data_IF_690415573852
#
_entry.id   IF_690415573852
#
_cell.length_a   1.000
_cell.length_b   1.000
_cell.length_c   1.000
_cell.angle_alpha   90.00
_cell.angle_beta   90.00
_cell.angle_gamma   90.00
#
_symmetry.space_group_name_H-M   'P 1'
#
loop_
_entity.id
_entity.type
_entity.pdbx_description
1 polymer ?
#
# COMPACT_ATOMS: atom_id res chain seq x y z
N UNK A 1 40.80 -4.53 -14.24
CA UNK A 1 39.87 -6.35 -14.20
C UNK A 1 39.03 -6.33 -12.53
N UNK A 2 40.23 -6.26 -11.08
CA UNK A 2 38.88 -6.77 -9.71
C UNK A 2 38.23 -5.44 -9.92
N UNK A 3 38.26 -4.36 -10.14
CA UNK A 3 37.39 -3.18 -9.57
C UNK A 3 36.19 -3.50 -10.60
N UNK A 4 36.70 -3.66 -11.61
CA UNK A 4 35.24 -4.02 -12.40
C UNK A 4 34.23 -5.08 -12.32
N UNK A 5 34.86 -6.27 -11.73
CA UNK A 5 34.06 -7.45 -10.82
C UNK A 5 33.26 -7.03 -9.69
N UNK A 6 33.88 -5.55 -9.04
CA UNK A 6 33.62 -5.06 -7.22
C UNK A 6 32.36 -4.85 -7.97
N UNK A 7 32.77 -3.92 -8.69
CA UNK A 7 31.09 -2.80 -9.14
C UNK A 7 29.87 -3.96 -10.14
N UNK A 8 29.91 -4.66 -10.60
CA UNK A 8 29.09 -5.53 -11.03
C UNK A 8 28.52 -6.43 -9.96
N UNK A 9 29.20 -6.89 -8.91
CA UNK A 9 28.38 -7.16 -7.66
C UNK A 9 27.83 -6.41 -7.21
N UNK A 10 27.97 -4.75 -6.87
CA UNK A 10 27.49 -4.09 -6.27
C UNK A 10 26.04 -3.84 -6.99
N UNK A 11 25.91 -3.73 -8.25
CA UNK A 11 24.47 -3.49 -9.08
C UNK A 11 23.65 -4.43 -8.72
N UNK A 12 24.11 -6.09 -8.41
CA UNK A 12 23.23 -7.00 -8.73
C UNK A 12 22.40 -7.02 -7.00
N UNK A 13 22.92 -6.42 -6.15
CA UNK A 13 22.28 -6.72 -4.83
C UNK A 13 20.69 -5.82 -4.57
N UNK A 14 20.75 -5.09 -5.39
CA UNK A 14 19.75 -3.81 -5.32
C UNK A 14 18.65 -4.25 -5.87
N UNK A 15 18.38 -5.00 -6.69
CA UNK A 15 17.14 -5.14 -7.13
C UNK A 15 16.80 -6.26 -6.36
N UNK A 16 17.17 -7.50 -5.47
CA UNK A 16 16.34 -8.17 -4.85
C UNK A 16 15.57 -7.77 -3.92
N UNK A 17 15.70 -6.67 -2.91
CA UNK A 17 14.98 -5.89 -1.70
C UNK A 17 14.08 -5.13 -2.30
N UNK A 18 13.80 -4.73 -3.90
CA UNK A 18 12.37 -4.16 -4.00
C UNK A 18 11.76 -4.68 -4.20
N UNK A 19 11.43 -5.94 -4.34
CA UNK A 19 10.42 -7.14 -5.02
C UNK A 19 9.38 -7.31 -3.52
N UNK A 20 9.86 -7.72 -2.59
CA UNK A 20 9.51 -7.82 -1.41
C UNK A 20 8.49 -7.00 -0.79
N UNK A 21 8.83 -5.51 -1.38
CA UNK A 21 8.48 -4.13 -0.76
C UNK A 21 7.06 -4.45 -2.00
N UNK A 22 6.92 -4.44 -2.81
CA UNK A 22 5.92 -4.26 -3.66
C UNK A 22 4.58 -5.12 -3.28
N UNK A 23 4.67 -6.66 -2.64
CA UNK A 23 3.42 -7.48 -2.51
C UNK A 23 3.29 -7.22 -0.69
N UNK A 24 4.30 -6.25 -0.01
CA UNK A 24 3.34 -5.83 1.31
C UNK A 24 2.63 -4.34 1.27
N UNK A 25 2.90 -3.69 0.04
CA UNK A 25 2.56 -2.32 0.15
C UNK A 25 1.00 -2.59 -1.04
N UNK A 26 0.83 -3.65 -1.54
CA UNK A 26 -0.05 -4.08 -1.59
C UNK A 26 -1.24 -4.39 -0.93
N UNK A 27 -0.77 -5.19 0.24
CA UNK A 27 -1.77 -5.74 1.19
C UNK A 27 -1.94 -4.71 2.36
N UNK A 28 -0.96 -3.71 2.49
CA UNK A 28 -1.26 -2.88 3.32
C UNK A 28 -2.44 -2.02 2.96
N UNK A 29 -2.18 -1.80 1.61
CA UNK A 29 -3.55 -0.75 1.01
C UNK A 29 -4.77 -1.65 0.70
N UNK A 30 -4.61 -2.85 0.53
CA UNK A 30 -6.16 -3.69 0.32
C UNK A 30 -6.75 -3.60 2.01
N UNK A 31 -5.62 -4.17 3.22
CA UNK A 31 -6.06 -3.69 4.03
C UNK A 31 -6.69 -2.81 4.65
N UNK A 32 -6.52 -1.45 4.19
CA UNK A 32 -6.77 -0.27 4.36
C UNK A 32 -8.37 -0.11 4.08
N UNK A 33 -8.33 -0.16 2.73
CA UNK A 33 -10.03 -0.35 1.69
C UNK A 33 -10.40 -1.35 2.29
N UNK A 34 -10.36 -2.58 2.73
CA UNK A 34 -11.30 -3.61 3.67
C UNK A 34 -11.74 -2.38 4.93
N UNK A 35 -11.04 -1.73 5.42
CA UNK A 35 -10.95 -1.13 6.87
C UNK A 35 -11.72 0.67 6.70
N UNK A 36 -11.91 0.52 5.62
CA UNK A 36 -12.59 1.70 5.12
C UNK A 36 -14.42 1.21 4.17
N UNK A 37 -14.07 0.44 4.03
CA UNK A 37 -15.52 -0.15 3.49
C UNK A 37 -15.97 -0.66 4.66
N UNK A 38 -15.54 -1.38 5.54
CA UNK A 38 -16.08 -1.35 7.62
C UNK A 38 -16.55 -0.55 7.75
N UNK A 39 -15.75 0.94 8.10
CA UNK A 39 -16.24 2.20 8.45
C UNK A 39 -16.99 2.75 7.44
N UNK A 40 -17.03 2.54 6.19
CA UNK A 40 -18.51 3.29 5.55
C UNK A 40 -19.45 2.40 5.90
N UNK A 41 -19.68 0.88 5.85
CA UNK A 41 -20.94 -0.01 6.28
C UNK A 41 -21.23 0.57 7.82
N UNK A 42 -20.49 0.58 8.47
CA UNK A 42 -21.33 1.06 9.71
C UNK A 42 -22.00 2.50 10.34
N UNK A 43 -20.80 2.85 9.74
CA UNK A 43 -21.84 4.69 9.19
C UNK A 43 -22.87 4.91 8.28
N UNK A 44 -23.08 4.24 7.37
CA UNK A 44 -24.42 4.10 6.81
C UNK A 44 -25.93 3.52 7.70
N UNK A 45 -25.42 2.12 8.44
CA UNK A 45 -25.98 1.64 9.15
C UNK A 45 -26.32 2.57 10.28
N UNK A 46 -25.63 3.49 11.20
CA UNK A 46 -25.34 4.29 12.20
C UNK A 46 -26.99 5.56 11.22
N UNK A 47 -26.42 5.49 10.24
CA UNK A 47 -27.29 6.66 9.75
C UNK A 47 -28.55 6.47 9.04
N UNK A 48 -29.36 4.98 8.85
CA UNK A 48 -30.25 4.64 8.23
C UNK A 48 -31.28 5.49 8.71
N UNK A 49 -31.57 5.39 10.62
CA UNK A 49 -32.79 5.74 11.00
C UNK A 49 -33.18 7.38 11.01
N UNK A 50 -32.13 7.97 10.40
CA UNK A 50 -32.49 9.69 10.29
C UNK A 50 -33.02 9.81 8.72
N UNK A 51 -33.74 10.13 8.45
CA UNK A 51 -34.27 11.27 7.23
C UNK A 51 -32.97 11.88 6.20
N UNK A 52 -32.02 10.71 5.86
CA UNK A 52 -31.09 11.59 5.07
C UNK A 52 -31.79 12.02 3.34
N UNK A 53 -31.56 13.00 2.99
CA UNK A 53 -31.70 13.58 1.47
C UNK A 53 -31.32 12.39 0.83
N UNK A 54 -32.16 12.03 -0.28
CA UNK A 54 -31.75 10.82 -1.49
C UNK A 54 -29.86 11.58 -1.97
N UNK A 55 -29.88 12.40 -1.97
CA UNK A 55 -28.60 13.06 -2.36
C UNK A 55 -27.42 12.43 -1.42
N UNK A 56 -27.70 12.56 -0.33
CA UNK A 56 -26.25 12.41 0.53
C UNK A 56 -26.43 10.43 0.31
N UNK A 57 -27.54 9.98 -0.03
CA UNK A 57 -27.51 8.56 -0.19
C UNK A 57 -26.33 8.53 -1.24
N UNK A 58 -26.80 8.87 -2.48
CA UNK A 58 -26.21 8.68 -3.56
C UNK A 58 -24.84 9.05 -3.60
N UNK A 59 -24.23 10.00 -2.76
CA UNK A 59 -23.32 10.15 -2.54
C UNK A 59 -22.10 8.85 -2.17
N UNK A 60 -22.76 8.60 -1.44
CA UNK A 60 -22.18 7.87 -0.04
C UNK A 60 -21.95 6.29 -0.95
N UNK A 61 -23.57 6.17 -2.01
CA UNK A 61 -23.11 4.49 -2.85
C UNK A 61 -21.99 5.02 -4.13
N UNK A 62 -21.97 6.16 -4.86
CA UNK A 62 -20.80 6.81 -5.45
C UNK A 62 -19.14 6.11 -4.50
N UNK A 63 -19.08 6.94 -3.57
CA UNK A 63 -17.97 6.50 -2.40
C UNK A 63 -18.18 5.01 -2.33
N UNK A 64 -18.65 4.12 -1.86
CA UNK A 64 -18.97 2.84 -1.77
C UNK A 64 -17.99 2.16 -2.89
N UNK A 65 -18.76 2.58 -3.81
CA UNK A 65 -18.41 2.05 -5.30
C UNK A 65 -16.99 2.20 -5.68
N UNK A 66 -16.33 2.88 -5.61
CA UNK A 66 -15.32 3.82 -5.97
C UNK A 66 -14.18 3.26 -4.87
N UNK A 67 -14.47 2.82 -3.73
CA UNK A 67 -13.20 2.61 -2.64
C UNK A 67 -13.43 0.64 -3.07
N UNK A 68 -14.57 0.10 -3.47
CA UNK A 68 -15.23 -0.94 -3.88
C UNK A 68 -14.34 -1.49 -4.92
N UNK A 69 -14.19 -0.37 -6.22
CA UNK A 69 -13.35 -0.67 -7.70
C UNK A 69 -11.93 -0.74 -7.37
N UNK A 70 -11.71 0.02 -6.43
CA UNK A 70 -10.08 0.32 -5.53
C UNK A 70 -9.78 -1.21 -4.91
N UNK A 71 -10.56 -1.75 -4.47
CA UNK A 71 -10.10 -3.08 -3.79
C UNK A 71 -10.05 -3.92 -4.60
N UNK A 72 -11.00 -3.91 -5.55
CA UNK A 72 -10.92 -5.14 -6.71
C UNK A 72 -9.62 -5.13 -7.51
N UNK A 73 -9.15 -3.50 -8.08
CA UNK A 73 -8.07 -3.49 -8.67
C UNK A 73 -6.99 -3.99 -8.02
N UNK A 74 -6.63 -3.57 -6.61
CA UNK A 74 -5.34 -3.79 -5.57
C UNK A 74 -5.25 -5.22 -5.61
N UNK A 75 -6.24 -5.76 -5.59
CA UNK A 75 -6.15 -7.70 -5.19
C UNK A 75 -5.90 -7.54 -6.32
N UNK A 76 -6.74 -7.50 -7.72
CA UNK A 76 -6.07 -8.26 -8.86
C UNK A 76 -4.63 -7.68 -9.19
N UNK A 77 -4.21 -6.57 -8.96
CA UNK A 77 -2.22 -6.36 -8.99
C UNK A 77 -1.91 -7.14 -7.99
N UNK A 78 -2.67 -7.61 -6.70
CA UNK A 78 -1.38 -7.87 -5.69
C UNK A 78 -1.59 -10.00 -6.47
N UNK A 79 -2.77 -10.54 -7.45
CA UNK A 79 -3.00 -11.22 -7.49
C UNK A 79 -1.86 -11.68 -8.81
N UNK A 80 -1.88 -10.80 -9.54
CA UNK A 80 -1.03 -10.47 -10.67
C UNK A 80 0.35 -10.62 -10.30
N UNK A 81 0.91 -10.18 -9.50
CA UNK A 81 2.19 -10.25 -8.34
C UNK A 81 2.45 -11.42 -8.33
N UNK A 82 1.69 -12.48 -7.34
CA UNK A 82 2.29 -13.88 -6.84
C UNK A 82 2.06 -14.47 -8.30
N UNK A 83 1.31 -14.50 -9.36
CA UNK A 83 1.52 -14.89 -10.35
C UNK A 83 2.70 -15.08 -11.26
N UNK A 84 3.28 -13.64 -11.30
CA UNK A 84 4.83 -13.75 -11.54
C UNK A 84 5.73 -14.41 -11.14
N UNK A 85 5.79 -14.15 -9.38
CA UNK A 85 6.48 -15.01 -7.86
C UNK A 85 6.49 -16.21 -8.74
N UNK A 86 4.83 -17.07 -8.66
CA UNK A 86 4.80 -18.76 -9.11
C UNK A 86 5.98 -19.04 -10.53
N UNK A 87 5.58 -18.46 -11.18
CA UNK A 87 6.37 -18.35 -12.41
C UNK A 87 7.51 -18.72 -12.75
N UNK A 88 8.25 -17.34 -11.76
CA UNK A 88 9.68 -17.67 -11.45
C UNK A 88 10.14 -18.68 -10.78
N UNK A 89 9.40 -18.98 -9.75
CA UNK A 89 9.99 -19.60 -8.69
C UNK A 89 9.56 -21.55 -9.31
N UNK A 90 8.68 -21.53 -10.04
CA UNK A 90 8.05 -22.79 -10.99
C UNK A 90 9.72 -22.88 -11.92
N UNK A 91 9.98 -21.82 -12.89
CA UNK A 91 11.23 -22.13 -13.55
C UNK A 91 12.88 -22.47 -12.69
N UNK A 92 12.51 -21.67 -11.37
CA UNK A 92 14.22 -21.90 -10.88
C UNK A 92 14.12 -23.61 -10.21
N UNK A 93 12.72 -24.24 -10.02
CA UNK A 93 12.51 -25.34 -9.17
C UNK A 93 12.82 -26.31 -10.46
N UNK A 94 12.02 -26.45 -11.84
CA UNK A 94 12.52 -27.08 -13.30
C UNK A 94 14.15 -26.92 -12.99
N UNK A 95 14.68 -25.87 -13.60
CA UNK A 95 16.55 -25.68 -13.25
C UNK A 95 16.93 -26.65 -12.26
N UNK A 96 16.42 -26.57 -10.92
CA UNK A 96 17.06 -27.27 -9.58
C UNK A 96 16.95 -28.74 -9.75
N UNK A 97 15.83 -29.22 -10.27
CA UNK A 97 15.28 -30.72 -10.49
C UNK A 97 16.32 -31.37 -11.48
N UNK A 98 16.30 -30.40 -12.89
CA UNK A 98 17.30 -31.04 -13.89
C UNK A 98 19.02 -31.15 -13.03
N UNK A 99 19.68 -30.10 -12.64
CA UNK A 99 20.79 -29.81 -12.10
C UNK A 99 21.02 -30.89 -11.29
N UNK A 100 19.80 -31.16 -9.99
CA UNK A 100 19.87 -32.52 -9.29
C UNK A 100 20.30 -33.88 -10.00
N UNK A 101 19.06 -34.09 -10.89
CA UNK A 101 19.29 -35.10 -11.72
C UNK A 101 20.51 -35.74 -12.39
N UNK A 102 21.38 -34.86 -13.22
CA UNK A 102 22.39 -34.56 -13.75
C UNK A 102 23.31 -35.05 -12.26
N UNK A 103 23.55 -34.08 -11.27
CA UNK A 103 24.34 -34.49 -9.82
C UNK A 103 24.55 -36.02 -9.76
N UNK A 104 23.26 -36.32 -9.61
CA UNK A 104 22.85 -37.26 -8.93
C UNK A 104 23.09 -38.41 -9.95
N UNK A 105 23.03 -38.60 -11.33
CA UNK A 105 23.30 -39.38 -12.56
C UNK A 105 25.17 -39.88 -12.21
N UNK A 106 25.71 -38.41 -12.13
CA UNK A 106 27.43 -38.50 -12.39
C UNK A 106 27.86 -38.74 -11.07
N UNK A 107 27.47 -38.58 -9.73
CA UNK A 107 27.46 -39.06 -8.45
C UNK A 107 27.39 -40.34 -8.54
N UNK A 108 26.29 -41.19 -8.97
CA UNK A 108 26.00 -42.70 -9.01
C UNK A 108 27.28 -43.42 -9.77
N UNK A 109 27.32 -42.82 -10.91
CA UNK A 109 27.95 -43.40 -12.36
C UNK A 109 30.04 -43.08 -11.35
N UNK A 110 30.08 -42.28 -10.71
CA UNK A 110 31.45 -42.24 -9.88
C UNK A 110 31.59 -42.91 -9.00
N UNK A 111 30.55 -43.52 -7.67
CA UNK A 111 30.19 -44.51 -6.93
C UNK A 111 30.48 -45.73 -7.56
N UNK A 112 29.99 -46.13 -8.71
CA UNK A 112 29.78 -47.46 -9.46
C UNK A 112 31.44 -48.05 -10.31
N UNK A 113 31.77 -46.42 -10.91
CA UNK A 113 33.24 -46.74 -11.18
C UNK A 113 34.48 -47.15 -9.68
N UNK A 114 34.25 -46.30 -8.78
CA UNK A 114 35.04 -46.59 -7.65
C UNK A 114 34.53 -47.75 -6.99
N UNK A 115 33.73 -48.85 -7.10
CA UNK A 115 33.07 -49.81 -6.59
C UNK A 115 33.82 -50.95 -7.40
N UNK A 116 33.54 -50.90 -8.80
CA UNK A 116 34.29 -51.78 -9.60
C UNK A 116 36.23 -51.78 -9.65
N UNK A 117 36.34 -50.62 -9.69
CA UNK A 117 38.04 -50.15 -9.80
C UNK A 117 38.81 -51.00 -8.32
N UNK A 118 37.72 -51.25 -7.20
CA UNK A 118 38.07 -51.60 -5.91
C UNK A 118 38.73 -53.10 -6.04
N UNK A 119 38.43 -53.74 -6.75
CA UNK A 119 39.20 -55.24 -6.85
C UNK A 119 40.01 -55.11 -7.79
N UNK A 120 39.90 -54.58 -8.86
CA UNK A 120 41.26 -54.80 -10.14
C UNK A 120 42.57 -54.03 -9.53
N UNK A 121 42.60 -52.82 -8.91
CA UNK A 121 43.42 -52.08 -8.51
C UNK A 121 43.19 -51.41 -6.70
N UNK A 122 43.66 -52.14 -5.62
CA UNK A 122 43.16 -51.97 -4.21
C UNK A 122 44.47 -50.52 -4.02
N UNK A 123 43.58 -49.91 -3.41
CA UNK A 123 43.90 -48.24 -2.99
C UNK A 123 45.38 -48.87 -2.61
N UNK A 124 45.75 -49.83 -1.58
CA UNK A 124 46.67 -49.86 -1.37
C UNK A 124 47.98 -50.18 -2.12
N UNK A 125 47.58 -51.18 -2.86
CA UNK A 125 48.53 -51.29 -4.11
C UNK A 125 48.69 -50.20 -5.41
N UNK A 126 47.60 -48.97 -5.23
CA UNK A 126 48.23 -48.62 -6.13
C UNK A 126 49.30 -47.38 -5.31
N UNK A 127 48.98 -46.94 -4.01
CA UNK A 127 50.36 -46.42 -3.12
C UNK A 127 51.61 -47.38 -3.28
N UNK A 128 51.18 -48.63 -2.99
CA UNK A 128 52.69 -49.00 -3.02
C UNK A 128 53.37 -49.67 -4.54
N UNK A 129 52.65 -49.69 -5.71
CA UNK A 129 53.64 -49.49 -6.38
C UNK A 129 54.18 -48.63 -7.39
N UNK A 130 54.72 -47.54 -6.53
CA UNK A 130 55.03 -46.31 -6.51
C UNK A 130 56.68 -46.61 -6.40
N UNK A 131 57.27 -45.75 -7.65
CA UNK A 131 58.43 -46.30 -8.17
C UNK A 131 59.71 -45.21 -6.65
N UNK A 132 58.93 -44.36 -6.60
CA UNK A 132 59.73 -43.48 -5.52
C UNK A 132 58.75 -42.84 -4.34
N UNK A 133 59.32 -42.32 -3.13
CA UNK A 133 58.40 -41.43 -2.48
C UNK A 133 57.71 -40.66 -2.52
N UNK A 134 58.45 -39.44 -3.50
CA UNK A 134 57.76 -38.24 -4.08
C UNK A 134 56.59 -38.55 -5.12
N UNK A 135 56.45 -40.21 -5.64
CA UNK A 135 55.31 -40.36 -6.27
C UNK A 135 54.04 -41.28 -5.39
N UNK A 136 54.75 -41.55 -4.65
CA UNK A 136 53.96 -41.92 -3.73
C UNK A 136 52.99 -40.78 -2.87
N UNK A 137 53.34 -39.99 -2.24
CA UNK A 137 52.85 -39.08 -1.91
C UNK A 137 52.14 -38.34 -2.88
N UNK A 138 52.44 -38.40 -3.90
CA UNK A 138 51.23 -37.56 -4.96
C UNK A 138 50.06 -38.22 -5.23
N UNK A 139 50.16 -39.87 -5.35
CA UNK A 139 49.06 -40.43 -5.49
C UNK A 139 47.94 -40.44 -4.09
N UNK A 140 48.84 -40.31 -2.86
CA UNK A 140 48.27 -40.04 -2.04
C UNK A 140 47.50 -38.88 -1.75
N UNK A 141 47.65 -37.79 -2.36
CA UNK A 141 47.18 -36.35 -2.83
C UNK A 141 46.11 -36.57 -3.24
N UNK A 142 46.30 -37.03 -4.81
CA UNK A 142 45.12 -37.49 -5.12
C UNK A 142 43.91 -38.40 -5.19
N UNK A 143 44.31 -39.05 -3.86
CA UNK A 143 43.88 -40.45 -3.28
C UNK A 143 42.82 -39.26 -2.66
N UNK A 144 42.96 -38.26 -1.34
CA UNK A 144 42.73 -37.58 -0.93
C UNK A 144 41.78 -35.97 -1.45
N UNK A 145 42.22 -36.08 -2.78
CA UNK A 145 41.46 -34.99 -3.10
C UNK A 145 39.94 -35.47 -3.67
N UNK A 146 40.25 -36.73 -4.35
CA UNK A 146 39.24 -37.26 -4.89
C UNK A 146 38.38 -37.95 -3.69
N UNK A 147 38.15 -38.34 -2.80
CA UNK A 147 37.76 -38.57 -1.44
C UNK A 147 36.58 -37.21 -1.09
N UNK A 148 37.72 -36.20 -1.10
CA UNK A 148 37.36 -35.27 -0.47
C UNK A 148 36.31 -34.30 -1.78
N UNK A 149 36.49 -34.43 -2.92
CA UNK A 149 35.26 -34.50 -4.34
C UNK A 149 34.36 -34.83 -3.81
N UNK A 150 34.20 -36.00 -3.57
CA UNK A 150 33.15 -37.20 -3.42
C UNK A 150 31.77 -36.45 -1.94
N UNK A 151 32.68 -36.36 -0.95
CA UNK A 151 31.78 -35.36 0.12
C UNK A 151 31.04 -34.26 -0.31
N UNK A 152 32.12 -33.54 -1.11
CA UNK A 152 31.25 -32.42 -1.67
C UNK A 152 30.15 -32.49 -2.40
N UNK A 153 30.66 -33.53 -3.35
CA UNK A 153 29.49 -33.79 -4.13
C UNK A 153 28.05 -33.81 -3.62
N UNK A 154 28.06 -35.24 -2.85
CA UNK A 154 27.15 -35.46 -1.49
C UNK A 154 26.72 -34.14 -0.73
N UNK A 155 27.30 -33.37 -0.32
CA UNK A 155 27.01 -32.33 0.45
C UNK A 155 26.22 -31.10 -0.34
N UNK A 156 26.48 -30.81 -1.76
CA UNK A 156 25.98 -29.84 -2.92
C UNK A 156 24.42 -31.30 -2.80
N UNK A 157 24.17 -32.07 -3.57
CA UNK A 157 22.83 -32.82 -3.51
C UNK A 157 22.07 -32.51 -2.59
N UNK A 158 22.62 -32.97 -0.86
CA UNK A 158 21.48 -32.67 0.19
C UNK A 158 21.70 -31.39 0.17
N UNK A 159 22.09 -29.95 0.11
CA UNK A 159 21.85 -28.37 -0.13
C UNK A 159 21.22 -28.44 -1.11
N UNK A 160 21.26 -28.57 -2.11
CA UNK A 160 20.32 -28.68 -3.61
C UNK A 160 18.89 -29.23 -3.10
N UNK A 161 18.82 -30.38 -2.74
CA UNK A 161 17.53 -31.34 -2.67
C UNK A 161 16.57 -30.21 -1.38
N UNK A 162 17.69 -29.64 -0.11
CA UNK A 162 16.88 -28.81 0.74
C UNK A 162 15.95 -28.01 0.10
N UNK A 163 17.01 -26.99 -0.39
CA UNK A 163 16.69 -25.75 -1.09
C UNK A 163 15.32 -26.64 -2.34
N UNK A 164 15.45 -27.30 -2.72
CA UNK A 164 14.34 -27.49 -3.73
C UNK A 164 12.79 -28.20 -3.26
N UNK A 165 13.11 -28.66 -2.09
CA UNK A 165 11.89 -28.76 -0.88
C UNK A 165 11.35 -27.69 -0.05
N UNK A 166 12.24 -26.65 -0.01
CA UNK A 166 11.79 -25.64 0.74
C UNK A 166 11.05 -24.80 -0.73
N UNK A 167 12.02 -24.72 -1.71
CA UNK A 167 10.96 -23.88 -3.08
C UNK A 167 9.44 -24.29 -3.19
N UNK A 168 9.51 -25.76 -2.67
CA UNK A 168 8.21 -26.22 -3.32
C UNK A 168 7.27 -26.18 -2.38
N UNK A 169 7.45 -26.59 -1.16
CA UNK A 169 6.75 -25.87 0.25
C UNK A 169 6.03 -24.26 -0.19
N UNK A 170 7.06 -23.35 -0.52
CA UNK A 170 6.93 -22.27 -0.59
C UNK A 170 5.87 -22.07 -1.66
N UNK A 171 6.20 -22.50 -3.25
CA UNK A 171 4.65 -22.70 -4.24
C UNK A 171 3.55 -23.23 -4.04
N UNK A 172 3.66 -24.12 -3.08
CA UNK A 172 2.18 -24.64 -2.68
C UNK A 172 1.76 -23.06 -1.74
N UNK A 173 2.03 -22.87 -0.84
CA UNK A 173 1.82 -21.94 -0.15
C UNK A 173 1.58 -20.06 -1.17
N UNK A 174 1.89 -20.64 -1.97
CA UNK A 174 1.94 -18.77 -2.83
C UNK A 174 0.39 -19.49 -3.42
N UNK A 175 0.31 -20.18 -4.03
CA UNK A 175 -0.45 -20.99 -5.13
C UNK A 175 -1.84 -20.83 -3.83
N UNK A 176 -2.17 -20.79 -2.43
CA UNK A 176 -2.70 -21.09 -1.93
C UNK A 176 -3.54 -20.36 -1.47
N UNK A 177 -2.55 -18.51 -1.34
CA UNK A 177 -2.65 -17.52 -1.11
C UNK A 177 -3.34 -17.05 -2.07
N UNK A 178 -3.13 -17.42 -3.40
CA UNK A 178 -3.55 -17.04 -4.77
C UNK A 178 -4.85 -17.01 -4.56
N UNK A 179 -5.14 -17.93 -4.38
CA UNK A 179 -7.10 -18.86 -4.58
C UNK A 179 -7.40 -18.45 -3.77
N UNK A 180 -7.23 -17.83 -2.76
CA UNK A 180 -7.96 -17.70 -1.66
C UNK A 180 -8.27 -15.68 -2.12
N UNK A 181 -7.33 -15.22 -2.59
CA UNK A 181 -7.43 -14.00 -3.21
C UNK A 181 -8.63 -13.86 -4.55
N UNK A 182 -8.39 -14.88 -5.14
CA UNK A 182 -9.74 -15.05 -6.70
C UNK A 182 -10.68 -15.26 -5.60
N UNK A 183 -11.26 -15.46 -4.90
CA UNK A 183 -12.01 -16.49 -4.33
C UNK A 183 -12.76 -14.95 -3.33
N UNK A 184 -11.89 -14.14 -2.77
CA UNK A 184 -12.71 -13.25 -1.77
C UNK A 184 -12.82 -11.67 -2.97
N UNK A 185 -11.98 -11.87 -4.27
CA UNK A 185 -12.16 -10.39 -5.10
C UNK A 185 -13.25 -10.65 -5.66
N UNK A 186 -13.64 -12.06 -6.28
CA UNK A 186 -15.41 -12.27 -6.71
C UNK A 186 -16.63 -12.29 -5.33
N UNK A 187 -16.18 -12.48 -4.47
CA UNK A 187 -17.15 -11.97 -3.35
C UNK A 187 -17.14 -10.54 -3.48
N UNK A 188 -16.18 -9.85 -3.62
CA UNK A 188 -16.07 -8.12 -3.81
C UNK A 188 -17.38 -7.88 -4.69
N UNK A 189 -16.78 -8.53 -6.34
CA UNK A 189 -17.43 -8.52 -7.33
C UNK A 189 -18.57 -8.19 -7.36
N UNK A 190 -19.65 -9.64 -6.61
CA UNK A 190 -20.75 -9.50 -6.41
C UNK A 190 -21.09 -8.51 -5.62
N UNK A 191 -20.82 -8.15 -4.56
CA UNK A 191 -21.20 -6.57 -3.70
C UNK A 191 -21.54 -5.62 -4.57
N UNK A 192 -19.96 -5.38 -5.38
CA UNK A 192 -19.81 -4.20 -6.34
C UNK A 192 -21.25 -4.41 -7.31
N UNK A 193 -21.24 -4.97 -8.14
CA UNK A 193 -22.27 -5.43 -8.55
C UNK A 193 -23.90 -4.98 -8.18
N UNK A 194 -24.16 -5.59 -6.62
CA UNK A 194 -25.43 -5.29 -5.79
C UNK A 194 -25.29 -3.66 -5.39
N UNK A 195 -24.23 -3.30 -5.14
CA UNK A 195 -24.24 -1.60 -4.93
C UNK A 195 -24.68 -1.12 -5.66
N UNK A 196 -24.27 -1.22 -7.27
CA UNK A 196 -24.37 -0.52 -8.65
C UNK A 196 -25.57 -0.34 -8.94
N UNK A 197 -26.40 -1.67 -9.11
CA UNK A 197 -27.61 -2.15 -8.94
C UNK A 197 -28.29 -1.00 -8.45
N UNK A 198 -28.49 -0.96 -7.34
CA UNK A 198 -28.62 0.06 -6.28
C UNK A 198 -28.44 1.48 -6.21
N UNK A 199 -27.50 2.28 -6.68
CA UNK A 199 -27.12 3.01 -6.63
C UNK A 199 -27.65 3.79 -8.32
N UNK A 200 -27.63 2.63 -9.27
CA UNK A 200 -28.37 3.08 -10.63
C UNK A 200 -30.40 3.33 -10.66
N UNK A 201 -30.73 1.96 -9.80
CA UNK A 201 -32.34 2.77 -9.25
C UNK A 201 -32.40 3.82 -8.37
N UNK A 202 -31.55 4.58 -7.66
CA UNK A 202 -31.68 5.55 -6.93
C UNK A 202 -31.33 6.50 -8.25
N UNK A 203 -30.14 6.47 -8.91
CA UNK A 203 -30.10 7.55 -9.72
C UNK A 203 -31.48 8.05 -10.77
N UNK A 204 -32.18 6.51 -11.45
CA UNK A 204 -32.91 6.87 -11.78
C UNK A 204 -34.16 7.70 -11.35
N UNK A 205 -34.56 7.87 -9.91
CA UNK A 205 -35.50 8.30 -9.34
C UNK A 205 -35.75 9.79 -9.36
N UNK A 206 -33.41 10.14 -8.81
CA UNK A 206 -33.04 11.35 -8.94
C UNK A 206 -32.97 12.04 -10.50
N UNK A 207 -32.76 11.13 -11.29
CA UNK A 207 -33.07 11.66 -13.28
C UNK A 207 -34.37 12.14 -13.13
N UNK A 208 -35.42 11.70 -12.48
CA UNK A 208 -36.64 11.99 -13.30
C UNK A 208 -37.38 13.65 -12.45
N UNK A 209 -36.24 13.83 -11.11
CA UNK A 209 -36.39 14.98 -10.92
C UNK A 209 -35.55 15.83 -10.85
N UNK A 210 -34.96 15.79 -11.97
CA UNK A 210 -33.21 16.53 -12.21
C UNK A 210 -33.06 17.83 -12.03
N UNK A 211 -34.43 18.33 -12.23
CA UNK A 211 -34.43 20.00 -11.78
C UNK A 211 -34.50 20.42 -10.18
N UNK A 212 -35.37 19.69 -9.41
CA UNK A 212 -35.07 19.53 -8.28
C UNK A 212 -34.00 19.41 -7.70
N UNK A 213 -33.06 19.15 -7.66
CA UNK A 213 -31.65 18.18 -7.65
C UNK A 213 -30.53 19.24 -7.87
N UNK A 214 -30.97 19.73 -9.01
CA UNK A 214 -29.78 20.89 -9.63
C UNK A 214 -30.07 21.88 -8.97
N UNK A 215 -31.42 22.51 -8.55
CA UNK A 215 -31.53 23.60 -8.26
C UNK A 215 -31.10 23.43 -6.43
N UNK A 216 -31.56 22.44 -6.00
CA UNK A 216 -30.76 22.00 -4.69
C UNK A 216 -29.53 21.95 -4.03
N UNK A 217 -28.63 21.69 -5.34
CA UNK A 217 -27.25 21.40 -5.35
C UNK A 217 -26.32 23.55 -5.53
N UNK A 218 -27.25 23.70 -6.88
CA UNK A 218 -26.81 25.01 -6.85
C UNK A 218 -27.34 25.89 -5.39
N UNK A 219 -28.56 25.50 -4.71
CA UNK A 219 -28.41 26.33 -3.49
C UNK A 219 -27.32 25.78 -2.01
N UNK A 220 -27.17 24.56 -2.14
CA UNK A 220 -25.96 24.14 -1.36
C UNK A 220 -24.37 24.81 -1.43
N UNK A 221 -24.08 25.29 -3.18
CA UNK A 221 -23.19 25.38 -3.11
C UNK A 221 -22.77 27.21 -3.06
N UNK A 222 -23.81 27.95 -3.72
CA UNK A 222 -24.20 29.18 -3.40
C UNK A 222 -24.16 29.37 -1.62
N UNK A 223 -24.79 28.71 -0.81
CA UNK A 223 -24.88 28.67 0.50
C UNK A 223 -22.99 28.49 1.05
N UNK A 224 -21.95 27.35 0.33
CA UNK A 224 -20.88 26.97 0.96
C UNK A 224 -20.13 28.00 0.68
N UNK A 225 -20.53 29.22 -0.50
CA UNK A 225 -19.96 29.97 -1.29
C UNK A 225 -20.08 31.57 -0.30
N UNK A 226 -20.95 31.47 0.28
CA UNK A 226 -21.53 32.62 0.98
C UNK A 226 -19.98 32.36 2.16
N UNK A 227 -20.72 31.04 2.96
CA UNK A 227 -19.84 30.96 4.33
C UNK A 227 -18.54 31.01 3.83
N UNK A 228 -18.08 30.61 2.82
CA UNK A 228 -16.38 30.85 2.69
C UNK A 228 -16.34 32.59 2.25
N UNK A 229 -17.19 32.98 1.82
CA UNK A 229 -16.84 34.68 1.59
C UNK A 229 -17.06 35.50 3.06
N UNK A 230 -17.54 34.90 3.85
CA UNK A 230 -17.54 35.21 5.34
C UNK A 230 -16.33 34.87 6.00
N UNK A 231 -15.72 33.39 5.90
CA UNK A 231 -14.63 33.09 6.45
C UNK A 231 -13.27 33.95 5.93
N UNK A 232 -13.47 34.36 4.85
CA UNK A 232 -12.14 35.01 4.62
C UNK A 232 -12.78 36.58 4.93
N UNK A 233 -13.86 36.99 5.08
CA UNK A 233 -13.58 38.51 5.49
C UNK A 233 -13.12 38.32 6.82
N UNK A 234 -13.61 37.51 7.91
CA UNK A 234 -13.03 37.11 9.02
C UNK A 234 -11.73 37.26 9.18
N UNK A 235 -11.24 36.55 8.62
CA UNK A 235 -9.78 36.11 8.64
C UNK A 235 -9.38 37.40 8.22
N UNK A 236 -9.64 37.64 7.53
CA UNK A 236 -8.80 39.37 6.66
C UNK A 236 -9.01 40.19 7.80
N UNK A 237 -10.60 40.28 8.52
CA UNK A 237 -10.09 41.55 9.51
C UNK A 237 -9.44 41.15 10.58
N UNK A 238 -9.07 39.93 11.00
CA UNK A 238 -8.17 39.06 11.63
C UNK A 238 -6.56 39.61 11.31
N UNK A 239 -6.44 39.26 10.58
CA UNK A 239 -4.43 39.89 10.12
C UNK A 239 -4.85 40.88 10.14
N UNK A 240 -6.16 42.07 9.95
CA UNK A 240 -5.86 43.78 9.88
C UNK A 240 -5.71 43.97 11.21
N UNK A 241 -6.02 43.68 12.10
CA UNK A 241 -6.12 43.81 13.52
C UNK A 241 -4.62 43.12 14.14
N UNK A 242 -4.44 42.25 13.94
CA UNK A 242 -3.23 41.61 14.30
C UNK A 242 -2.31 42.32 13.61
N UNK A 243 -1.81 42.74 12.46
CA UNK A 243 -0.85 43.85 12.01
C UNK A 243 -0.54 45.03 12.56
N UNK A 244 -1.99 46.09 12.62
CA UNK A 244 -2.69 47.16 13.27
C UNK A 244 -1.55 47.13 14.84
N UNK A 245 -1.75 45.98 15.60
CA UNK A 245 -1.50 46.07 17.21
C UNK A 245 0.23 45.42 16.85
N UNK A 246 0.66 44.90 16.11
CA UNK A 246 1.96 44.86 15.62
C UNK A 246 2.63 45.90 14.83
N UNK A 247 1.75 47.22 14.52
CA UNK A 247 3.04 48.47 14.09
C UNK A 247 3.28 47.84 12.44
N UNK A 248 2.92 47.02 11.85
CA UNK A 248 2.71 46.34 10.49
C UNK A 248 1.75 47.08 9.42
N UNK A 249 2.55 46.93 8.30
CA UNK A 249 1.42 47.50 7.40
C UNK A 249 0.36 46.92 7.44
N UNK A 250 -0.98 47.56 7.35
CA UNK A 250 -2.41 46.67 7.00
C UNK A 250 -2.70 46.20 5.73
N UNK A 251 -1.74 46.42 5.09
CA UNK A 251 -1.58 45.50 3.45
C UNK A 251 -0.93 44.16 3.51
N UNK A 252 -0.15 43.71 4.85
CA UNK A 252 0.15 42.29 4.82
C UNK A 252 -0.83 41.68 4.91
N UNK A 253 -0.68 39.76 3.83
CA UNK A 253 -1.74 39.19 3.71
C UNK A 253 -1.39 37.80 4.50
N UNK A 254 -0.54 38.14 5.90
CA UNK A 254 0.25 37.11 6.50
C UNK A 254 0.09 37.91 8.15
N UNK A 255 -0.36 37.03 9.24
CA UNK A 255 -0.11 37.75 10.36
C UNK A 255 1.09 38.29 11.30
N UNK A 256 1.22 38.98 12.20
CA UNK A 256 2.18 39.54 12.68
C UNK A 256 2.60 38.66 13.31
N UNK A 257 3.48 37.66 13.57
CA UNK A 257 3.94 36.46 14.48
C UNK A 257 5.00 37.28 15.44
N UNK A 258 4.54 36.57 16.53
CA UNK A 258 5.82 36.30 17.79
C UNK A 258 6.60 35.38 17.21
N UNK A 259 7.84 35.25 18.33
CA UNK A 259 9.04 34.73 17.79
C UNK A 259 8.13 33.21 18.40
N UNK A 260 7.52 33.03 19.28
CA UNK A 260 6.50 32.16 19.93
C UNK A 260 5.58 31.44 18.58
N UNK A 261 5.16 31.92 18.34
CA UNK A 261 4.04 31.78 16.94
C UNK A 261 4.84 31.63 15.69
N UNK A 262 5.78 32.25 15.53
CA UNK A 262 6.92 31.50 14.51
C UNK A 262 7.27 29.92 14.43
N UNK A 263 7.64 30.03 15.49
CA UNK A 263 8.06 28.73 16.29
C UNK A 263 6.74 27.45 15.87
N UNK A 264 5.90 27.67 16.40
CA UNK A 264 4.37 27.32 16.37
C UNK A 264 4.42 26.89 14.86
N UNK A 265 4.23 27.76 13.87
CA UNK A 265 3.93 28.21 12.51
C UNK A 265 4.65 26.78 11.98
N UNK A 266 6.16 26.63 12.11
CA UNK A 266 7.44 25.89 11.71
C UNK A 266 7.15 24.80 11.95
N UNK A 267 6.50 24.34 13.51
CA UNK A 267 6.45 22.94 13.76
C UNK A 267 5.03 22.66 13.36
N UNK A 268 3.83 23.03 12.87
CA UNK A 268 2.79 23.05 12.00
C UNK A 268 2.98 22.47 10.79
N UNK A 269 4.16 22.91 10.00
CA UNK A 269 4.44 23.19 8.51
C UNK A 269 5.43 21.87 8.80
N UNK A 270 6.21 21.74 9.28
CA UNK A 270 6.68 19.99 9.53
C UNK A 270 6.17 19.15 9.56
N UNK A 271 5.37 19.05 10.09
CA UNK A 271 4.07 17.80 10.76
C UNK A 271 2.65 17.39 8.70
N UNK A 272 3.64 18.43 7.33
CA UNK A 272 2.47 18.13 6.87
C UNK A 272 2.92 16.77 6.60
N UNK A 273 1.36 16.36 6.41
CA UNK A 273 1.38 14.51 5.84
C UNK A 273 1.10 13.78 7.30
N UNK A 274 1.73 14.43 8.16
CA UNK A 274 1.93 13.52 9.48
C UNK A 274 0.60 13.79 10.77
N UNK A 275 -0.40 14.95 10.09
CA UNK A 275 -1.26 15.58 11.28
C UNK A 275 -2.14 14.40 11.59
N UNK A 276 -2.82 14.06 13.04
CA UNK A 276 -3.41 13.47 13.45
C UNK A 276 -4.62 13.99 12.84
N UNK A 277 -6.26 12.59 12.32
CA UNK A 277 -7.21 13.10 11.62
C UNK A 277 -7.99 13.48 12.81
N UNK A 278 -9.09 14.47 13.01
CA UNK A 278 -9.31 15.69 13.60
C UNK A 278 -10.93 14.25 14.23
N UNK A 279 -11.13 13.16 13.97
CA UNK A 279 -12.12 12.43 14.41
C UNK A 279 -11.80 10.89 14.75
N UNK A 280 -11.99 10.13 15.22
CA UNK A 280 -11.66 8.86 15.49
C UNK A 280 -11.67 8.30 14.50
N UNK A 281 -13.46 8.41 14.18
CA UNK A 281 -13.48 7.48 13.30
C UNK A 281 -14.55 8.58 12.18
N UNK A 282 -14.07 8.68 10.43
CA UNK A 282 -14.53 9.04 9.72
C UNK A 282 -13.77 8.48 8.14
N UNK A 283 -15.13 9.26 7.63
CA UNK A 283 -14.52 8.83 6.07
C UNK A 283 -14.85 10.27 5.12
N UNK A 284 -13.75 10.13 3.81
CA UNK A 284 -13.66 11.60 3.59
C UNK A 284 -15.04 11.69 2.19
N UNK A 285 -15.95 12.26 2.43
CA UNK A 285 -16.79 12.24 1.50
C UNK A 285 -16.89 13.63 0.52
N UNK A 286 -15.95 14.35 0.49
CA UNK A 286 -15.65 15.59 -0.29
C UNK A 286 -14.21 16.04 -0.35
N UNK A 287 -13.34 15.92 -0.89
CA UNK A 287 -11.90 16.16 -1.38
C UNK A 287 -11.81 17.64 -1.60
N UNK A 288 -10.87 18.57 -1.40
CA UNK A 288 -10.55 19.75 -1.56
C UNK A 288 -10.46 19.95 -2.98
N UNK A 289 -10.86 20.88 -3.57
CA UNK A 289 -11.00 21.59 -5.34
C UNK A 289 -12.17 21.70 -5.87
N UNK A 290 -12.03 21.54 -7.22
CA UNK A 290 -13.34 21.52 -8.09
C UNK A 290 -13.32 19.92 -8.40
N UNK A 291 -14.72 19.21 -8.55
CA UNK A 291 -15.17 18.34 -8.50
C UNK A 291 -16.81 17.86 -9.32
N UNK A 292 -17.02 17.64 -10.69
CA UNK A 292 -18.34 17.37 -11.05
C UNK A 292 -19.05 16.67 -9.73
N UNK A 293 -19.96 17.33 -10.20
CA UNK A 293 -21.67 16.74 -8.96
C UNK A 293 -21.85 14.90 -9.84
N UNK A 294 -22.05 14.48 -8.57
CA UNK A 294 -22.22 13.32 -9.13
C UNK A 294 -23.53 12.97 -9.51
N UNK A 295 -24.53 13.59 -9.56
CA UNK A 295 -25.55 13.74 -9.84
C UNK A 295 -26.04 14.23 -11.40
N UNK A 296 -25.15 15.60 -11.51
CA UNK A 296 -25.07 16.24 -12.62
C UNK A 296 -23.56 16.91 -13.03
N UNK A 297 -23.05 16.04 -14.21
CA UNK A 297 -21.53 16.44 -14.34
C UNK A 297 -21.48 17.83 -15.03
N UNK A 298 -22.45 18.09 -15.72
CA UNK A 298 -22.54 19.64 -15.55
C UNK A 298 -22.05 20.89 -14.64
N UNK A 299 -22.58 20.55 -13.94
CA UNK A 299 -22.19 21.44 -12.03
C UNK A 299 -20.97 20.84 -11.57
N UNK A 300 -20.38 21.50 -11.31
CA UNK A 300 -19.25 21.79 -10.38
C UNK A 300 -18.97 22.32 -9.35
N UNK A 301 -18.84 21.20 -8.22
CA UNK A 301 -18.61 21.61 -6.58
C UNK A 301 -17.06 22.00 -6.61
N UNK A 302 -17.29 23.19 -5.89
CA UNK A 302 -15.68 23.66 -5.18
C UNK A 302 -15.66 23.55 -3.99
N UNK A 303 -14.90 23.12 -3.14
CA UNK A 303 -14.70 22.72 -1.92
C UNK A 303 -13.49 23.62 -1.54
N UNK A 304 -13.32 24.34 -0.64
CA UNK A 304 -12.22 24.71 -0.01
C UNK A 304 -11.45 24.36 1.26
N UNK A 305 -12.21 22.84 1.23
CA UNK A 305 -11.86 21.95 2.41
C UNK A 305 -11.88 20.81 2.19
N UNK A 306 -11.65 19.61 2.94
CA UNK A 306 -12.15 18.20 3.14
C UNK A 306 -13.28 18.25 4.12
N UNK A 307 -14.60 17.41 3.29
CA UNK A 307 -15.56 17.01 4.20
C UNK A 307 -15.30 15.47 4.70
N UNK A 308 -15.60 15.40 6.33
CA UNK A 308 -15.52 14.33 6.66
C UNK A 308 -16.42 13.85 7.49
N UNK A 309 -17.23 12.64 7.09
CA UNK A 309 -18.73 11.74 7.41
C UNK A 309 -17.86 11.22 8.48
N UNK A 310 -18.79 11.47 9.95
CA UNK A 310 -18.65 11.08 11.16
C UNK A 310 -19.90 10.50 11.75
N UNK A 311 -19.84 9.77 12.93
CA UNK A 311 -20.50 9.11 14.04
C UNK A 311 -21.15 10.54 14.57
N UNK A 312 -22.34 10.54 15.26
CA UNK A 312 -23.19 11.51 15.47
C UNK A 312 -22.73 11.26 17.01
N UNK A 313 -22.75 13.02 17.24
CA UNK A 313 -21.78 13.11 18.87
C UNK A 313 -20.31 12.81 18.74
N UNK A 314 -19.73 12.24 17.87
CA UNK A 314 -18.19 12.67 17.82
C UNK A 314 -17.62 13.23 18.39
N UNK A 315 -16.67 13.25 19.05
CA UNK A 315 -15.72 14.42 19.51
C UNK A 315 -14.57 14.56 18.18
N UNK A 316 -14.37 16.17 17.91
CA UNK A 316 -13.82 16.97 17.04
C UNK A 316 -12.65 17.32 17.89
N UNK A 317 -11.28 16.85 17.47
CA UNK A 317 -9.97 17.18 17.93
C UNK A 317 -9.30 18.27 17.16
N UNK A 318 -9.19 19.13 17.43
CA UNK A 318 -7.67 19.95 17.00
C UNK A 318 -6.62 18.96 16.40
N UNK A 319 -6.13 18.99 15.28
CA UNK A 319 -5.00 18.14 14.44
C UNK A 319 -3.51 18.73 15.05
N UNK A 320 -3.20 20.26 15.48
CA UNK A 320 -2.09 20.59 16.30
C UNK A 320 -2.49 21.64 17.31
N UNK A 321 -1.88 22.11 18.07
CA UNK A 321 -1.78 22.63 18.52
C UNK A 321 -2.09 24.31 18.48
N UNK A 322 -3.14 25.22 18.90
CA UNK A 322 -3.09 26.52 18.40
C UNK A 322 -4.14 26.77 19.09
N UNK A 323 -4.04 28.00 18.98
CA UNK A 323 -5.07 28.94 19.78
C UNK A 323 -6.62 29.26 19.03
N UNK A 324 -7.73 29.24 19.83
CA UNK A 324 -8.78 28.63 19.36
C UNK A 324 -9.22 30.48 19.04
N UNK A 325 -9.10 31.23 17.73
CA UNK A 325 -9.26 32.00 17.45
C UNK A 325 -11.05 32.90 17.42
N UNK A 326 -12.02 31.75 16.60
CA UNK A 326 -13.18 32.27 16.62
C UNK A 326 -13.92 31.28 16.71
N UNK A 327 -15.42 31.22 17.23
CA UNK A 327 -16.58 30.26 17.09
C UNK A 327 -17.56 30.96 16.51
N UNK A 328 -17.84 30.61 15.11
CA UNK A 328 -18.88 30.90 14.25
C UNK A 328 -19.78 30.42 14.02
N UNK A 329 -21.00 31.29 14.23
CA UNK A 329 -22.70 30.58 14.63
C UNK A 329 -23.09 31.08 13.31
N UNK A 330 -23.58 30.52 12.31
CA UNK A 330 -24.05 31.14 10.92
C UNK A 330 -25.59 30.40 10.73
N UNK A 331 -26.64 31.57 10.77
CA UNK A 331 -27.56 30.57 10.36
C UNK A 331 -27.98 29.66 9.67
N UNK A 332 -28.61 28.56 10.04
CA UNK A 332 -28.35 27.40 9.22
C UNK A 332 -27.48 26.14 9.08
N UNK A 333 -26.68 26.77 9.98
CA UNK A 333 -25.05 26.37 8.98
C UNK A 333 -24.53 25.40 11.06
N UNK A 334 -23.86 24.59 10.30
CA UNK A 334 -23.45 23.97 11.94
C UNK A 334 -22.26 25.13 12.56
N UNK A 335 -21.85 25.18 13.67
CA UNK A 335 -20.94 25.86 14.37
C UNK A 335 -19.58 25.97 13.97
N UNK A 336 -18.84 26.82 13.50
CA UNK A 336 -17.38 26.57 12.66
C UNK A 336 -16.39 27.23 13.99
N UNK A 337 -15.58 26.80 14.19
CA UNK A 337 -14.41 26.61 14.76
C UNK A 337 -13.15 26.90 13.77
N UNK A 338 -12.52 28.49 14.16
CA UNK A 338 -11.54 28.08 14.19
C UNK A 338 -10.44 28.23 14.73
N UNK A 339 -9.42 27.86 14.06
CA UNK A 339 -8.02 27.29 14.88
C UNK A 339 -6.64 28.09 14.36
N UNK A 340 -6.09 28.90 14.85
CA UNK A 340 -4.95 29.78 14.72
C UNK A 340 -3.44 28.95 15.28
N UNK A 341 -2.70 28.35 13.73
CA UNK A 341 -1.32 27.46 14.24
C UNK A 341 -0.31 28.63 13.95
N UNK A 342 -0.67 29.44 14.39
CA UNK A 342 0.26 30.42 14.22
C UNK A 342 -0.30 31.54 12.76
N UNK A 343 0.67 31.45 11.75
CA UNK A 343 0.71 32.22 10.28
C UNK A 343 -0.84 32.35 9.98
#
# INVERSE_FOLDING_TARGET
>A
YKLVILLSILLCGIGAFSQNNKRKELETRRQELRREIQKITQLRAQNKSKEKSELSQIEAFSYKISVLDNLIKVTNQQANYITHEINSNQKKITNLRDELKQLKEDYASMIVKSYKSKNQHSRIMFLLSSNNFKQAYKRLQYLKQYTNHQKQQGEEIKAKTEELQSLNTNLIKQKEEKNKLIAENRVTQKTLEAERTLHENLMQSIRKNLSKYTAQIRQKEREAARIDAEIDKIIKAAIAKSNKVAGKAASSKSFALTPEEKKLASNFVANKGKLPWPVERGVVSLRYGSQPSPIDRSLTINSNGVRISTEKGATARAVFNGEVHEILKIRNVNPILIIRHGN
#
